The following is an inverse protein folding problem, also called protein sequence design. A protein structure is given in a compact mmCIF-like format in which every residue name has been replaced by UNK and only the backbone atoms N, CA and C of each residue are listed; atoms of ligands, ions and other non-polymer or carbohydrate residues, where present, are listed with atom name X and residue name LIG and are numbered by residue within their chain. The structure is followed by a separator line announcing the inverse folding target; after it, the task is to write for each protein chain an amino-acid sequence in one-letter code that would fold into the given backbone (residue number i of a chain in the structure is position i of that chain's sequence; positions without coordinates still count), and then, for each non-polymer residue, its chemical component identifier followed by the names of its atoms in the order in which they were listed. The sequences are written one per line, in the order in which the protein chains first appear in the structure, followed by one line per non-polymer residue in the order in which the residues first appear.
data_IF_229478356341
#
_entry.id   IF_229478356341
#
_cell.length_a   1.000
_cell.length_b   1.000
_cell.length_c   1.000
_cell.angle_alpha   90.00
_cell.angle_beta   90.00
_cell.angle_gamma   90.00
#
_symmetry.space_group_name_H-M   'P 1'
#
loop_
_entity.id
_entity.type
_entity.pdbx_description
1 polymer ?
#
# COMPACT_ATOMS: atom_id res chain seq x y z
N UNK A 1 31.12 -4.45 -2.19
CA UNK A 1 30.71 -3.56 -2.18
C UNK A 1 29.52 -3.43 -1.25
N UNK A 2 28.93 -2.62 -0.66
CA UNK A 2 28.09 -2.65 0.55
C UNK A 2 26.95 -1.92 -0.49
N UNK A 3 25.93 -2.69 -0.51
CA UNK A 3 24.48 -2.87 -1.32
C UNK A 3 24.31 -1.55 0.19
N UNK A 4 23.55 -0.09 -0.68
CA UNK A 4 22.47 0.59 0.07
C UNK A 4 21.88 0.12 0.19
N UNK A 5 20.91 -0.15 1.87
CA UNK A 5 19.80 -0.89 2.09
C UNK A 5 19.16 0.49 1.81
N UNK A 6 17.71 -0.48 0.73
CA UNK A 6 16.45 0.23 0.10
C UNK A 6 15.54 0.17 1.50
N UNK A 7 15.16 1.08 1.26
CA UNK A 7 13.46 0.94 2.45
C UNK A 7 12.27 1.98 1.14
N UNK A 8 11.22 0.64 0.99
CA UNK A 8 9.93 1.33 0.27
C UNK A 8 8.87 1.86 1.53
N UNK A 9 8.16 2.76 1.69
CA UNK A 9 7.25 3.35 2.20
C UNK A 9 6.28 3.46 1.76
N UNK A 10 4.77 2.48 1.84
CA UNK A 10 3.76 2.74 0.89
C UNK A 10 2.91 3.28 2.02
N UNK A 11 2.00 4.35 2.24
CA UNK A 11 0.89 4.68 3.05
C UNK A 11 -0.55 4.79 2.32
N UNK A 12 -1.12 3.92 2.95
CA UNK A 12 -2.20 3.93 2.45
C UNK A 12 -3.81 3.39 3.15
N UNK A 13 -5.42 3.73 2.74
CA UNK A 13 -6.00 3.04 3.55
C UNK A 13 -6.54 1.51 3.09
N UNK A 14 -6.52 1.05 1.54
CA UNK A 14 -6.48 0.51 1.35
C UNK A 14 -7.80 -0.37 1.35
N UNK A 15 -9.05 0.10 1.16
CA UNK A 15 -10.38 0.04 1.79
C UNK A 15 -11.61 -0.21 0.57
N UNK A 16 -11.61 -1.34 0.41
CA UNK A 16 -10.89 -2.85 0.61
C UNK A 16 -9.52 -2.91 0.09
N UNK A 17 -8.89 -3.67 0.44
CA UNK A 17 -7.78 -4.35 -0.50
C UNK A 17 -7.81 -4.74 -1.53
N UNK A 18 -7.40 -4.70 -2.57
CA UNK A 18 -7.30 -5.22 -4.48
C UNK A 18 -6.05 -5.56 -5.08
N UNK A 19 -6.32 -6.34 -6.04
CA UNK A 19 -5.20 -6.70 -6.93
C UNK A 19 -4.06 -5.25 -7.08
N UNK A 20 -5.04 -4.16 -7.53
CA UNK A 20 -3.73 -2.94 -7.91
C UNK A 20 -3.05 -2.55 -6.64
N UNK A 21 -3.75 -2.40 -5.30
CA UNK A 21 -2.73 -2.25 -4.34
C UNK A 21 -1.55 -3.75 -3.99
N UNK A 22 -1.91 -4.67 -4.44
CA UNK A 22 -0.84 -5.65 -4.10
C UNK A 22 0.27 -5.83 -5.18
N UNK A 23 -0.18 -5.30 -6.64
CA UNK A 23 0.64 -5.08 -7.58
C UNK A 23 1.43 -3.90 -7.15
N UNK A 24 1.19 -3.02 -6.70
CA UNK A 24 2.06 -1.90 -6.19
C UNK A 24 2.90 -2.09 -5.18
N UNK A 25 2.70 -3.14 -4.14
CA UNK A 25 3.25 -3.69 -2.92
C UNK A 25 4.44 -4.47 -3.58
N UNK A 26 3.96 -5.41 -4.66
CA UNK A 26 4.72 -5.87 -5.74
C UNK A 26 5.91 -5.49 -6.20
N UNK A 27 5.79 -4.14 -7.25
CA UNK A 27 6.27 -3.42 -7.56
C UNK A 27 7.59 -3.17 -6.89
N UNK A 28 7.32 -2.35 -5.51
CA UNK A 28 8.38 -1.92 -4.88
C UNK A 28 9.19 -3.18 -3.84
N UNK A 29 8.53 -4.18 -4.22
CA UNK A 29 9.23 -5.39 -2.99
C UNK A 29 10.35 -5.27 -4.16
N UNK A 30 9.94 -5.71 -5.64
CA UNK A 30 11.51 -5.95 -6.40
C UNK A 30 11.99 -5.00 -6.83
N UNK A 31 11.78 -3.72 -6.87
CA UNK A 31 12.45 -2.03 -6.44
C UNK A 31 13.74 -2.08 -5.37
N UNK A 32 13.41 -2.56 -4.51
CA UNK A 32 13.94 -2.44 -2.97
C UNK A 32 15.25 -4.07 -3.02
N UNK A 33 14.62 -4.95 -3.94
CA UNK A 33 15.41 -6.20 -4.06
C UNK A 33 15.12 -7.02 -2.26
N UNK A 34 16.06 -8.49 -2.55
CA UNK A 34 15.51 -9.01 -1.39
C UNK A 34 16.39 -8.50 0.31
N UNK A 35 17.60 -8.02 0.01
CA UNK A 35 17.82 -7.45 0.94
C UNK A 35 17.15 -5.76 1.36
N UNK A 36 16.44 -5.65 0.67
CA UNK A 36 15.70 -4.05 0.67
C UNK A 36 14.07 -4.69 1.65
N UNK A 37 13.71 -3.86 2.07
CA UNK A 37 12.32 -3.68 2.50
C UNK A 37 11.02 -2.99 2.14
N UNK A 38 10.08 -3.29 2.64
CA UNK A 38 8.81 -2.88 2.37
C UNK A 38 7.74 -2.28 3.25
N UNK A 39 7.65 -1.40 3.85
CA UNK A 39 7.18 -0.70 4.86
C UNK A 39 5.54 -0.54 4.13
N UNK A 40 4.22 -1.10 4.51
CA UNK A 40 3.12 -0.85 4.05
C UNK A 40 2.60 -0.67 5.49
N UNK A 41 2.28 0.99 5.15
CA UNK A 41 1.21 1.60 6.03
C UNK A 41 -0.25 1.74 6.06
N UNK A 42 -0.84 1.02 6.93
CA UNK A 42 -2.51 1.17 6.78
C UNK A 42 -2.91 2.08 8.12
N UNK A 43 -3.66 3.19 6.77
CA UNK A 43 -4.55 4.23 7.73
C UNK A 43 -5.39 3.79 9.08
N UNK A 44 -5.67 4.26 9.81
CA UNK A 44 -6.47 4.31 11.27
C UNK A 44 -7.48 5.87 11.30
N UNK A 45 -8.55 5.82 10.40
CA UNK A 45 -8.93 6.89 10.39
C UNK A 45 -9.74 7.42 11.45
N UNK A 46 -10.13 8.73 11.65
CA UNK A 46 -11.27 8.71 12.61
C UNK A 46 -12.67 8.20 12.35
N UNK A 47 -13.33 8.53 12.92
CA UNK A 47 -15.33 8.13 12.82
C UNK A 47 -15.41 8.87 12.24
N UNK A 48 -15.07 10.27 11.41
CA UNK A 48 -16.00 10.42 10.73
C UNK A 48 -15.23 10.16 9.50
N UNK A 49 -14.09 9.85 8.91
CA UNK A 49 -13.34 9.27 7.85
C UNK A 49 -13.39 8.20 7.51
N UNK A 50 -14.04 7.00 8.18
CA UNK A 50 -14.46 5.84 8.44
C UNK A 50 -15.08 5.20 6.74
N UNK A 51 -14.26 4.52 5.59
CA UNK A 51 -15.04 4.05 4.90
C UNK A 51 -15.93 2.49 5.31
N UNK A 52 -16.96 2.70 4.46
CA UNK A 52 -17.65 1.81 5.05
C UNK A 52 -18.34 1.10 3.47
N UNK A 53 -18.94 -0.51 3.77
CA UNK A 53 -19.29 -1.12 2.82
C UNK A 53 -21.26 -0.39 2.57
N UNK A 54 -21.84 -0.77 1.50
CA UNK A 54 -23.12 -0.48 1.17
C UNK A 54 -23.85 -0.27 2.30
N UNK A 55 -24.02 -1.55 2.92
CA UNK A 55 -24.53 -2.12 4.39
C UNK A 55 -24.20 -1.12 5.53
N UNK A 56 -23.39 -0.52 5.04
CA UNK A 56 -23.19 0.59 6.17
C UNK A 56 -22.05 -0.25 7.48
N UNK A 57 -21.41 -1.35 6.97
CA UNK A 57 -20.55 -1.72 7.79
C UNK A 57 -19.00 -1.01 7.47
N UNK A 58 -18.46 -1.03 8.91
CA UNK A 58 -16.92 -0.26 8.59
C UNK A 58 -15.82 -1.18 8.05
N UNK A 59 -15.17 -0.82 7.38
CA UNK A 59 -13.91 -1.64 6.87
C UNK A 59 -12.79 -1.42 7.66
N UNK A 60 -12.39 -1.92 8.73
CA UNK A 60 -11.07 -1.98 9.51
C UNK A 60 -9.76 -1.99 9.31
N UNK A 61 -9.41 -1.12 10.33
CA UNK A 61 -7.51 -1.23 9.66
C UNK A 61 -7.10 -2.84 10.14
N UNK A 62 -7.21 -3.38 10.62
CA UNK A 62 -6.82 -4.67 11.30
C UNK A 62 -7.61 -5.68 10.05
N UNK A 63 -8.75 -5.41 9.70
CA UNK A 63 -9.08 -6.66 8.61
C UNK A 63 -8.32 -6.86 7.71
N UNK A 64 -8.14 -4.96 6.98
CA UNK A 64 -7.18 -4.65 5.71
C UNK A 64 -6.15 -5.22 6.27
N UNK A 65 -5.40 -4.93 7.05
CA UNK A 65 -3.90 -5.95 7.47
C UNK A 65 -3.79 -7.03 7.41
N UNK A 66 -4.92 -8.00 7.88
CA UNK A 66 -4.64 -9.17 7.99
C UNK A 66 -5.17 -10.20 6.10
N UNK A 67 -6.11 -9.04 5.46
CA UNK A 67 -6.06 -9.25 3.80
C UNK A 67 -4.89 -9.26 3.43
N UNK A 68 -3.73 -7.77 3.36
CA UNK A 68 -2.93 -7.40 2.64
C UNK A 68 -1.46 -8.30 3.36
N UNK A 69 -1.99 -8.78 4.66
CA UNK A 69 -0.76 -9.58 5.08
C UNK A 69 -1.00 -11.38 4.07
N UNK A 70 -1.94 -12.01 3.80
CA UNK A 70 -2.40 -12.99 2.65
C UNK A 70 -2.25 -12.69 1.56
N UNK A 71 -2.44 -11.56 1.19
CA UNK A 71 -1.77 -10.99 -0.49
C UNK A 71 -0.57 -11.08 -0.59
N UNK A 72 0.23 -10.56 0.34
CA UNK A 72 1.78 -10.19 0.73
C UNK A 72 2.26 -11.33 1.32
N UNK A 73 2.06 -12.71 1.32
CA UNK A 73 2.54 -13.83 2.21
C UNK A 73 3.77 -14.45 1.23
N UNK A 74 3.78 -14.28 0.17
CA UNK A 74 4.70 -14.71 -0.82
C UNK A 74 6.16 -13.77 -0.95
N UNK A 75 5.77 -12.68 -0.37
CA UNK A 75 6.99 -11.23 -0.38
C UNK A 75 7.86 -11.47 0.84
N UNK A 76 8.98 -12.02 0.86
CA UNK A 76 10.17 -12.04 1.85
C UNK A 76 9.60 -10.95 2.75
N UNK A 77 9.97 -9.94 2.08
CA UNK A 77 10.64 -8.24 2.16
C UNK A 77 9.27 -7.89 2.75
N UNK A 78 8.01 -7.86 2.67
CA UNK A 78 6.98 -6.71 3.00
C UNK A 78 6.48 -6.98 4.29
N UNK A 79 6.58 -5.75 5.15
CA UNK A 79 5.58 -5.97 6.46
C UNK A 79 4.72 -4.62 6.47
N UNK A 80 3.27 -5.50 7.28
CA UNK A 80 1.91 -4.90 6.92
C UNK A 80 1.66 -4.06 8.28
N UNK A 81 1.95 -3.16 8.69
CA UNK A 81 1.54 -2.19 9.88
C UNK A 81 0.52 -1.12 10.09
N UNK A 82 -0.41 -1.04 10.94
CA UNK A 82 -1.44 -0.10 11.21
C UNK A 82 -0.86 1.20 11.58
N UNK A 83 -0.95 2.43 11.11
CA UNK A 83 -0.32 3.32 11.67
C UNK A 83 -0.68 3.73 12.84
N UNK A 84 -0.20 3.95 13.69
CA UNK A 84 -0.44 4.91 15.07
C UNK A 84 -0.59 6.41 14.86
N UNK A 85 0.00 7.25 13.67
CA UNK A 85 -0.19 8.24 13.24
C UNK A 85 -0.85 8.24 12.24
N UNK A 86 -0.69 9.71 11.15
CA UNK A 86 -1.42 9.14 9.79
C UNK A 86 -0.18 8.59 8.85
N UNK A 87 -0.15 7.72 7.76
CA UNK A 87 0.39 7.36 6.92
C UNK A 87 1.62 8.21 6.21
N UNK A 88 0.86 9.58 6.19
CA UNK A 88 2.23 10.10 5.89
C UNK A 88 2.83 10.34 6.77
N UNK A 89 2.58 10.94 8.07
CA UNK A 89 3.46 10.94 9.05
C UNK A 89 4.74 10.01 9.43
N UNK A 90 4.39 9.00 9.60
CA UNK A 90 5.07 8.20 9.15
C UNK A 90 6.26 7.82 8.22
N UNK A 91 5.59 8.70 7.04
CA UNK A 91 6.81 8.16 5.93
C UNK A 91 7.98 9.65 6.46
N UNK A 92 7.78 10.84 6.74
CA UNK A 92 7.94 11.71 7.79
C UNK A 92 9.18 11.49 8.34
N UNK A 93 8.35 10.55 9.77
CA UNK A 93 9.40 10.32 10.87
C UNK A 93 10.58 8.79 10.43
N UNK A 94 10.23 8.11 9.88
CA UNK A 94 11.13 7.06 9.14
C UNK A 94 12.07 7.85 8.45
N UNK A 95 11.62 8.84 7.78
CA UNK A 95 13.07 9.63 6.51
C UNK A 95 13.92 10.31 8.00
N UNK A 96 13.17 10.97 8.97
CA UNK A 96 13.95 11.57 10.23
C UNK A 96 14.78 10.44 10.75
N UNK A 97 14.67 9.22 11.15
CA UNK A 97 15.34 8.76 11.98
C UNK A 97 16.55 7.49 11.21
N UNK A 98 15.87 7.25 9.86
CA UNK A 98 17.14 6.55 8.97
C UNK A 98 18.65 7.39 9.05
N UNK A 99 19.97 6.70 9.63
CA UNK A 99 21.30 7.39 9.53
C UNK A 99 21.49 7.64 8.17
N UNK A 100 21.07 6.19 6.92
CA UNK A 100 21.69 6.64 5.58
C UNK A 100 20.89 5.58 4.97
N UNK A 101 20.97 4.87 3.45
CA UNK A 101 20.43 4.50 2.90
C UNK A 101 19.41 4.88 1.90
N UNK A 102 18.57 4.50 0.66
CA UNK A 102 18.07 4.64 -0.18
C UNK A 102 16.24 4.59 0.31
N UNK A 103 15.56 5.70 0.28
CA UNK A 103 14.14 5.53 0.77
C UNK A 103 13.28 5.63 -0.74
N UNK A 104 12.46 4.86 -0.99
CA UNK A 104 11.77 5.16 -1.87
C UNK A 104 9.96 5.43 -1.74
N UNK A 105 8.81 5.89 -1.68
CA UNK A 105 7.50 6.23 -1.80
C UNK A 105 6.99 5.36 -2.16
N UNK A 106 5.96 4.32 -1.98
CA UNK A 106 4.40 4.37 -2.71
C UNK A 106 3.71 4.75 -3.63
N UNK A 107 3.69 5.64 -4.73
CA UNK A 107 3.29 6.81 -5.03
C UNK A 107 2.97 6.00 -6.46
N UNK A 108 1.33 6.60 -6.59
CA UNK A 108 0.44 6.20 -8.06
C UNK A 108 0.70 7.38 -8.80
N UNK A 109 0.40 6.91 -10.36
CA UNK A 109 1.29 8.12 -11.16
C UNK A 109 -0.29 9.64 -10.90
N UNK A 110 -1.20 9.35 -10.28
CA UNK A 110 -1.76 10.61 -9.71
C UNK A 110 -1.39 11.94 -9.60
N UNK A 111 -1.19 13.16 -10.03
CA UNK A 111 -0.82 14.26 -9.77
C UNK A 111 -0.64 14.69 -8.69
N UNK A 112 -1.26 14.47 -7.50
CA UNK A 112 -1.49 14.85 -6.21
C UNK A 112 -0.48 14.12 -5.51
N UNK A 113 -0.90 12.44 -5.91
CA UNK A 113 0.00 11.64 -4.82
C UNK A 113 1.48 12.09 -4.98
N UNK A 114 1.98 12.14 -6.80
CA UNK A 114 3.48 12.99 -6.42
C UNK A 114 3.32 14.39 -6.16
N UNK A 115 3.01 14.98 -5.93
CA UNK A 115 3.23 16.44 -5.87
C UNK A 115 3.31 16.00 -4.02
N UNK A 116 2.32 15.43 -3.62
CA UNK A 116 2.27 14.95 -1.66
C UNK A 116 3.72 14.33 -1.47
N UNK A 117 4.34 13.61 -2.36
CA UNK A 117 5.57 12.73 -2.35
C UNK A 117 6.78 13.62 -1.95
N UNK A 118 6.73 14.26 -3.62
CA UNK A 118 7.62 15.42 -3.47
C UNK A 118 7.91 16.31 -2.39
N UNK A 119 7.12 16.74 -1.79
CA UNK A 119 7.03 17.94 -0.58
C UNK A 119 7.45 16.91 0.80
N UNK A 120 7.12 15.83 0.54
CA UNK A 120 7.85 14.91 1.89
C UNK A 120 9.18 14.57 1.27
N UNK A 121 10.10 14.35 0.41
CA UNK A 121 10.93 14.09 -0.36
C UNK A 121 11.94 15.17 0.01
N UNK A 122 12.14 16.65 -0.21
CA UNK A 122 12.27 17.85 -0.10
C UNK A 122 12.58 18.14 1.59
N UNK A 123 11.56 18.17 2.14
CA UNK A 123 11.34 18.02 3.50
C UNK A 123 12.53 16.96 3.89
N UNK A 124 12.34 15.56 3.91
CA UNK A 124 13.23 14.63 4.22
C UNK A 124 14.95 15.14 4.00
N UNK A 125 15.39 15.02 2.51
CA UNK A 125 16.77 15.59 1.99
C UNK A 125 17.08 16.97 2.89
N UNK A 126 16.65 18.15 3.21
CA UNK A 126 16.64 19.30 3.85
C UNK A 126 17.31 18.79 5.20
N UNK A 127 16.64 17.92 5.82
CA UNK A 127 17.09 17.61 7.21
C UNK A 127 17.93 16.14 7.85
N UNK A 128 18.37 15.49 6.40
CA UNK A 128 18.81 14.27 6.58
C UNK A 128 19.76 13.96 5.22
N UNK A 129 20.99 14.60 4.98
CA UNK A 129 21.53 14.85 4.02
C UNK A 129 22.65 13.37 3.65
N UNK A 130 22.12 12.42 4.39
CA UNK A 130 22.96 11.35 4.56
C UNK A 130 21.92 10.06 3.91
N UNK A 131 20.40 10.87 3.45
CA UNK A 131 19.67 10.04 3.05
C UNK A 131 19.39 10.15 1.33
N UNK A 132 19.61 9.37 0.51
CA UNK A 132 18.72 9.35 -0.80
C UNK A 132 17.43 9.14 -1.13
N UNK A 133 16.79 10.20 -1.12
CA UNK A 133 15.62 9.96 -1.68
C UNK A 133 15.06 9.79 -3.40
N UNK A 134 14.82 8.40 -3.35
CA UNK A 134 14.39 8.48 -5.19
C UNK A 134 13.33 9.06 -5.28
N UNK A 135 13.26 10.01 -6.70
CA UNK A 135 12.18 10.90 -7.26
C UNK A 135 11.24 10.20 -6.99
N UNK A 136 10.31 10.26 -6.84
CA UNK A 136 8.37 9.81 -6.84
C UNK A 136 7.88 9.72 -8.24
N UNK A 137 8.16 10.53 -8.77
CA UNK A 137 7.66 10.15 -10.27
C UNK A 137 8.64 9.09 -11.41
N UNK A 138 9.91 8.47 -10.93
CA UNK A 138 10.39 8.01 -11.22
C UNK A 138 10.43 6.20 -11.52
N UNK A 139 9.62 6.28 -9.79
CA UNK A 139 9.33 4.92 -9.31
C UNK A 139 7.58 4.97 -9.09
N UNK A 140 6.57 5.93 -9.54
CA UNK A 140 5.45 5.81 -9.66
C UNK A 140 5.05 4.70 -10.09
N UNK A 141 3.86 4.10 -9.47
CA UNK A 141 2.94 3.00 -10.39
C UNK A 141 1.45 3.28 -11.21
N UNK A 142 1.25 2.74 -11.82
CA UNK A 142 -0.36 2.93 -12.44
C UNK A 142 -0.81 1.57 -11.90
N UNK A 143 -1.48 2.17 -10.66
CA UNK A 143 -2.38 1.25 -9.82
C UNK A 143 -3.48 0.89 -10.15
N UNK A 144 -4.12 1.82 -11.69
CA UNK A 144 -5.44 2.03 -11.89
C UNK A 144 -5.40 1.05 -13.60
N UNK A 145 -4.28 0.91 -14.13
CA UNK A 145 -3.70 0.02 -15.24
C UNK A 145 -3.90 -1.79 -14.70
N UNK A 146 -4.99 -2.35 -15.02
CA UNK A 146 -5.08 -3.81 -15.25
C UNK A 146 -5.20 -4.25 -16.52
N UNK A 147 -4.84 -5.51 -16.64
CA UNK A 147 -5.17 -6.05 -18.65
C UNK A 147 -6.66 -6.17 -18.41
N UNK A 148 -7.36 -6.27 -17.29
CA UNK A 148 -8.69 -5.88 -17.63
C UNK A 148 -9.34 -4.91 -17.56
N UNK A 149 -8.81 -3.47 -17.33
CA UNK A 149 -9.23 -2.17 -16.87
C UNK A 149 -8.85 -1.90 -15.50
N UNK A 150 -9.77 0.08 -15.30
CA UNK A 150 -9.34 0.55 -13.79
C UNK A 150 -10.00 0.13 -12.97
N UNK A 151 -8.87 -0.47 -11.58
CA UNK A 151 -9.41 -0.91 -10.40
C UNK A 151 -9.35 -0.14 -9.62
N UNK A 152 -10.37 0.33 -8.78
CA UNK A 152 -10.11 1.19 -7.18
C UNK A 152 -11.09 0.07 -6.34
N UNK A 153 -10.51 0.94 -5.51
CA UNK A 153 -11.61 0.31 -4.06
C UNK A 153 -13.12 0.79 -4.04
N UNK A 154 -13.24 1.91 -4.91
CA UNK A 154 -14.58 2.02 -5.15
C UNK A 154 -15.55 1.17 -6.05
N UNK A 155 -14.33 0.95 -6.97
CA UNK A 155 -15.28 0.18 -7.52
C UNK A 155 -15.85 -1.26 -7.12
N UNK A 156 -14.64 -1.31 -6.42
CA UNK A 156 -14.76 -2.87 -5.63
C UNK A 156 -15.59 -2.73 -4.21
N UNK A 157 -16.17 -1.85 -3.77
CA UNK A 157 -17.08 -1.53 -2.90
C UNK A 157 -18.24 -1.64 -3.99
N UNK A 158 -18.74 -1.03 -5.11
CA UNK A 158 -19.81 -1.34 -5.81
C UNK A 158 -20.74 -2.82 -5.86
N UNK A 159 -19.67 -3.58 -6.20
CA UNK A 159 -19.76 -4.81 -5.93
C UNK A 159 -19.90 -5.86 -4.96
N UNK A 160 -19.92 -5.50 -3.54
CA UNK A 160 -19.79 -5.53 -2.27
C UNK A 160 -21.25 -6.43 -2.40
N UNK A 161 -21.04 -7.44 -1.64
CA UNK A 161 -22.26 -8.13 -1.79
C UNK A 161 -22.52 -9.71 -2.33
N UNK A 162 -21.61 -9.49 -3.84
CA UNK A 162 -21.81 -10.24 -4.39
C UNK A 162 -20.60 -10.76 -5.14
N UNK A 163 -20.52 -11.74 -4.34
CA UNK A 163 -19.01 -13.02 -4.35
C UNK A 163 -18.33 -13.32 -5.90
N UNK A 164 -18.85 -13.53 -6.76
CA UNK A 164 -18.18 -13.20 -7.80
C UNK A 164 -17.68 -12.20 -8.39
N UNK A 165 -18.66 -11.24 -8.49
CA UNK A 165 -18.06 -9.90 -8.73
C UNK A 165 -16.55 -9.62 -8.14
N UNK A 166 -17.07 -9.53 -6.34
CA UNK A 166 -15.68 -9.47 -5.58
C UNK A 166 -14.70 -10.50 -6.05
N UNK A 167 -14.84 -11.35 -6.62
CA UNK A 167 -13.51 -12.49 -6.93
C UNK A 167 -12.31 -11.62 -7.86
N UNK A 168 -13.31 -10.71 -8.26
CA UNK A 168 -12.40 -9.95 -9.89
C UNK A 168 -11.33 -9.23 -9.00
N UNK A 169 -11.46 -8.97 -7.84
CA UNK A 169 -11.01 -7.79 -7.12
C UNK A 169 -9.57 -7.66 -6.54
N UNK A 170 -9.67 -9.60 -6.20
CA UNK A 170 -8.59 -10.01 -5.77
C UNK A 170 -7.51 -10.47 -6.58
N UNK A 171 -6.25 -10.47 -5.55
CA UNK A 171 -5.39 -10.69 -6.46
C UNK A 171 -4.88 -12.08 -7.48
N UNK A 172 -4.60 -11.93 -8.50
CA UNK A 172 -4.53 -13.23 -9.24
C UNK A 172 -3.34 -14.71 -9.05
N UNK A 173 -2.30 -13.82 -8.12
CA UNK A 173 -1.74 -15.43 -7.80
C UNK A 173 -2.24 -16.18 -6.86
N UNK A 174 -3.42 -15.71 -6.12
CA UNK A 174 -4.26 -16.04 -4.78
C UNK A 174 -4.86 -16.95 -5.66
N UNK A 175 -4.83 -18.28 -4.62
CA UNK A 175 -5.90 -19.91 -5.35
C UNK A 175 -7.15 -19.56 -4.68
N UNK A 176 -8.30 -20.34 -5.34
CA UNK A 176 -9.54 -19.89 -4.89
C UNK A 176 -10.10 -20.30 -3.93
N UNK A 177 -9.61 -20.90 -3.01
CA UNK A 177 -9.79 -21.43 -1.22
C UNK A 177 -9.67 -20.28 -0.76
N UNK A 178 -7.73 -19.21 -1.12
CA UNK A 178 -7.77 -18.06 -0.63
C UNK A 178 -8.84 -16.72 -0.99
N UNK A 179 -9.08 -17.03 -2.15
CA UNK A 179 -10.07 -15.82 -2.48
C UNK A 179 -11.39 -16.00 -1.86
N UNK A 180 -11.87 -17.21 -1.43
CA UNK A 180 -12.60 -17.26 -0.96
C UNK A 180 -13.01 -16.66 0.58
N UNK A 181 -11.89 -17.25 0.79
CA UNK A 181 -11.61 -17.13 2.68
C UNK A 181 -11.40 -15.25 2.64
N UNK A 182 -11.11 -14.78 2.16
CA UNK A 182 -10.62 -13.19 2.14
C UNK A 182 -12.13 -12.87 1.79
N UNK A 183 -13.03 -13.11 0.79
CA UNK A 183 -14.55 -12.92 0.45
C UNK A 183 -15.20 -12.77 2.01
N UNK A 184 -15.01 -14.07 2.57
CA UNK A 184 -15.85 -14.26 3.59
C UNK A 184 -15.71 -13.17 4.53
N UNK A 185 -13.97 -12.55 4.91
CA UNK A 185 -13.13 -11.87 5.79
C UNK A 185 -14.19 -10.51 5.29
N UNK A 186 -13.88 -10.15 4.28
CA UNK A 186 -14.83 -8.89 4.07
C UNK A 186 -16.70 -9.09 4.10
N UNK A 187 -16.92 -10.13 3.97
CA UNK A 187 -18.55 -9.76 4.21
C UNK A 187 -18.90 -10.41 5.92
N UNK A 188 -18.25 -10.71 6.64
CA UNK A 188 -18.20 -10.35 8.23
C UNK A 188 -18.80 -9.16 8.87
#
# INVERSE_FOLDING_TARGET
MNQEHKIAIIPGSFKPPHKGHYEMIKHYSELVGPDGEVLVFVSKPSAKNQRKTPDGKVISPELVKQILDIYCQSLGNVNVEIAQVSPVKACYDIGERLKSGVLLFGCSKKDDDIKRFNQIKSYIESRNPNLIVLDPITTAVDVTASEDGVVSATDFRRVYGNPEEMMQFLPDHLNDGTKHKVIQMLLQ
#
